data_IF_009890426739
#
_entry.id   IF_009890426739
#
_cell.length_a   1.000
_cell.length_b   1.000
_cell.length_c   1.000
_cell.angle_alpha   90.00
_cell.angle_beta   90.00
_cell.angle_gamma   90.00
#
_symmetry.space_group_name_H-M   'P 1'
#
loop_
_entity.id
_entity.type
_entity.pdbx_description
1 polymer ?
#
# COMPACT_ATOMS: atom_id res chain seq x y z
N UNK A 1 7.03 2.97 -23.58
CA UNK A 1 6.07 1.55 -22.61
C UNK A 1 7.53 1.77 -21.07
N UNK A 2 6.60 2.16 -20.59
CA UNK A 2 6.75 2.21 -19.02
C UNK A 2 7.85 1.09 -18.54
N UNK A 3 9.13 1.54 -17.93
CA UNK A 3 10.05 0.57 -17.14
C UNK A 3 9.47 0.41 -15.81
N UNK A 4 9.25 1.60 -15.52
CA UNK A 4 8.89 1.22 -13.37
C UNK A 4 7.88 0.90 -13.36
N UNK A 5 8.20 0.13 -12.30
CA UNK A 5 6.89 -0.91 -11.14
C UNK A 5 5.97 -1.89 -11.95
N UNK A 6 6.97 -3.20 -12.39
CA UNK A 6 7.13 -4.72 -12.61
C UNK A 6 7.35 -4.96 -11.78
N UNK A 7 6.32 -5.87 -11.16
CA UNK A 7 6.76 -7.24 -10.38
C UNK A 7 7.26 -8.37 -11.45
N UNK A 8 8.69 -8.88 -10.99
CA UNK A 8 9.31 -9.52 -11.70
C UNK A 8 9.47 -11.19 -11.43
N UNK A 9 9.34 -11.05 -10.07
CA UNK A 9 9.47 -12.85 -9.38
C UNK A 9 7.36 -12.38 -8.69
N UNK A 10 6.70 -13.73 -9.73
CA UNK A 10 5.20 -14.06 -9.42
C UNK A 10 5.16 -14.09 -7.54
N UNK A 11 5.81 -14.36 -7.01
CA UNK A 11 6.14 -15.21 -5.56
C UNK A 11 6.82 -14.37 -4.98
N UNK A 12 7.41 -13.05 -4.96
CA UNK A 12 8.49 -12.12 -4.38
C UNK A 12 7.61 -11.12 -3.50
N UNK A 13 8.22 -11.51 -2.28
CA UNK A 13 7.60 -10.43 -1.45
C UNK A 13 8.72 -8.73 -1.85
N UNK A 14 7.54 -7.91 -2.42
CA UNK A 14 7.85 -6.57 -2.68
C UNK A 14 8.15 -5.22 -0.98
N UNK A 15 8.39 -4.75 -1.29
CA UNK A 15 8.40 -3.12 -0.99
C UNK A 15 8.31 -2.17 -1.95
N UNK A 16 6.54 -1.78 -1.20
CA UNK A 16 5.75 -0.56 -2.50
C UNK A 16 5.79 1.06 -1.46
N UNK A 17 6.28 1.72 -2.24
CA UNK A 17 5.91 3.25 -1.42
C UNK A 17 5.25 4.01 -2.52
N UNK A 18 4.28 4.88 -2.31
CA UNK A 18 3.14 5.76 -3.11
C UNK A 18 2.93 7.07 -1.89
N UNK A 19 2.80 8.14 -2.54
CA UNK A 19 2.10 9.29 -2.01
C UNK A 19 1.28 9.77 -2.76
N UNK A 20 0.59 10.68 -1.95
CA UNK A 20 -0.90 11.76 -2.40
C UNK A 20 -0.14 13.05 -3.26
N UNK A 21 -1.15 12.84 -4.57
CA UNK A 21 -0.60 13.89 -5.11
C UNK A 21 -0.25 15.11 -4.50
N UNK A 22 0.92 16.12 -4.93
CA UNK A 22 1.06 17.21 -3.94
C UNK A 22 1.71 16.71 -2.75
N UNK A 23 1.71 15.75 -2.03
CA UNK A 23 2.23 15.50 -0.98
C UNK A 23 0.96 15.97 -0.09
N UNK A 24 -0.12 15.95 -0.31
CA UNK A 24 -1.15 16.82 0.36
C UNK A 24 -1.89 15.87 1.59
N UNK A 25 -1.75 16.12 3.01
CA UNK A 25 -2.14 15.38 4.14
C UNK A 25 -3.27 14.80 3.90
N UNK A 26 -3.67 13.41 3.25
CA UNK A 26 -4.93 13.15 3.49
C UNK A 26 -5.12 12.29 4.78
N UNK A 27 -4.14 11.66 4.86
CA UNK A 27 -4.40 10.67 6.11
C UNK A 27 -4.20 11.06 7.40
N UNK A 28 -4.16 12.30 7.49
CA UNK A 28 -4.09 12.54 8.94
C UNK A 28 -6.15 12.42 8.81
N UNK A 29 -6.45 12.55 8.32
CA UNK A 29 -8.14 12.52 8.88
C UNK A 29 -8.57 10.65 9.10
N UNK A 30 -9.12 10.86 10.16
CA UNK A 30 -9.33 9.45 10.02
C UNK A 30 -10.35 8.39 9.37
N UNK A 31 -11.40 9.17 8.92
CA UNK A 31 -12.06 8.27 8.03
C UNK A 31 -11.06 7.71 6.43
N UNK A 32 -10.12 8.63 6.14
CA UNK A 32 -9.28 7.84 4.66
C UNK A 32 -7.95 7.20 5.59
N UNK A 33 -7.51 7.40 6.94
CA UNK A 33 -7.20 6.23 7.30
C UNK A 33 -7.48 4.86 7.90
N UNK A 34 -8.99 5.13 8.16
CA UNK A 34 -9.70 3.83 8.12
C UNK A 34 -9.78 3.53 6.85
N UNK A 35 -10.26 4.07 5.54
CA UNK A 35 -10.43 3.75 4.34
C UNK A 35 -8.63 2.96 4.08
N UNK A 36 -8.05 3.11 4.36
CA UNK A 36 -6.86 2.05 4.04
C UNK A 36 -6.55 1.29 4.49
N UNK A 37 -6.61 1.46 5.96
CA UNK A 37 -6.47 -0.53 6.79
C UNK A 37 -7.64 -1.07 6.17
N UNK A 38 -9.07 -0.82 5.99
CA UNK A 38 -10.17 -1.46 5.55
C UNK A 38 -9.82 -2.12 4.05
N UNK A 39 -9.52 -1.54 3.17
CA UNK A 39 -8.71 -2.07 2.13
C UNK A 39 -8.36 -3.01 2.04
N UNK A 40 -6.57 -2.64 3.09
CA UNK A 40 -5.60 -3.54 3.31
C UNK A 40 -6.22 -4.88 4.14
N UNK A 41 -7.05 -4.98 5.16
CA UNK A 41 -7.57 -5.91 5.83
C UNK A 41 -8.60 -7.07 4.72
N UNK A 42 -9.27 -6.34 3.87
CA UNK A 42 -10.02 -6.75 2.42
C UNK A 42 -9.17 -7.58 1.63
N UNK A 43 -8.13 -7.03 0.66
CA UNK A 43 -7.20 -8.12 0.87
C UNK A 43 -6.76 -9.02 1.29
N UNK A 44 -5.64 -8.45 2.25
CA UNK A 44 -5.93 -9.88 2.89
C UNK A 44 -6.27 -11.22 3.36
N UNK A 45 -7.79 -11.06 3.64
CA UNK A 45 -8.93 -11.87 3.18
C UNK A 45 -9.41 -12.63 2.41
N UNK A 46 -9.36 -11.56 1.09
CA UNK A 46 -10.24 -11.85 -0.13
C UNK A 46 -9.30 -12.11 -1.13
N UNK A 47 -7.90 -11.59 -1.24
CA UNK A 47 -7.27 -11.26 -2.44
C UNK A 47 -5.88 -12.23 -2.20
N UNK A 48 -5.78 -12.85 -1.00
CA UNK A 48 -4.85 -13.44 -1.06
C UNK A 48 -3.13 -12.77 -0.56
N UNK A 49 -3.46 -11.75 -0.33
CA UNK A 49 -2.52 -10.27 0.10
C UNK A 49 -1.88 -11.08 0.91
N UNK A 50 -0.38 -11.27 1.10
CA UNK A 50 0.69 -11.36 2.54
C UNK A 50 1.01 -10.00 2.64
N UNK A 51 0.52 -9.80 3.66
CA UNK A 51 1.14 -8.21 4.47
C UNK A 51 2.28 -8.69 5.49
N UNK A 52 3.45 -8.26 4.97
CA UNK A 52 5.06 -8.63 6.08
C UNK A 52 4.86 -6.75 6.65
N UNK A 53 4.53 -5.99 6.61
CA UNK A 53 4.31 -4.55 7.23
C UNK A 53 4.11 -3.27 6.42
N UNK A 54 3.61 -2.41 7.24
CA UNK A 54 3.61 -1.17 6.43
C UNK A 54 3.46 -0.17 7.54
N UNK A 55 3.87 1.31 6.72
CA UNK A 55 3.75 2.61 7.73
C UNK A 55 2.48 3.44 6.92
N UNK A 56 1.73 3.93 7.33
CA UNK A 56 0.90 5.11 7.11
C UNK A 56 1.66 6.43 7.77
N UNK A 57 1.94 6.92 6.89
CA UNK A 57 2.24 8.70 7.01
C UNK A 57 1.34 9.64 6.66
N UNK A 58 1.53 11.00 7.29
CA UNK A 58 0.49 11.95 6.23
C UNK A 58 -0.12 12.00 4.94
N UNK A 59 1.04 11.63 4.28
CA UNK A 59 0.42 11.86 3.11
C UNK A 59 1.17 10.68 2.06
N UNK A 60 1.66 9.88 2.60
CA UNK A 60 2.22 8.63 1.83
C UNK A 60 2.42 6.91 2.47
N UNK A 61 2.36 6.31 2.02
CA UNK A 61 2.48 5.03 2.43
C UNK A 61 3.64 4.29 2.12
N UNK A 62 4.19 3.32 2.74
CA UNK A 62 5.07 2.34 2.98
C UNK A 62 4.47 0.92 2.95
N UNK A 63 4.33 0.12 2.32
CA UNK A 63 4.14 -1.28 2.15
C UNK A 63 5.47 -2.57 1.75
N UNK A 64 5.19 -3.65 2.53
CA UNK A 64 5.76 -4.49 2.50
C UNK A 64 5.22 -5.70 2.07
N UNK A 65 4.63 -5.92 0.43
CA UNK A 65 3.37 -7.39 0.84
C UNK A 65 4.24 -8.43 -0.43
N UNK A 66 3.18 -9.52 -0.46
CA UNK A 66 3.19 -10.31 -1.74
C UNK A 66 2.11 -10.43 -2.35
N UNK A 67 2.02 -10.34 -3.19
CA UNK A 67 0.29 -10.31 -4.10
C UNK A 67 -0.01 -11.66 -4.19
#
# INVERSE_FOLDING_TARGET
MSRKYKFAEKNGAYFVSFATVYWIDVFTRIDYFETIIESLDYCRKNKGMEIYGYCIMPSHIHLIFRS
#
